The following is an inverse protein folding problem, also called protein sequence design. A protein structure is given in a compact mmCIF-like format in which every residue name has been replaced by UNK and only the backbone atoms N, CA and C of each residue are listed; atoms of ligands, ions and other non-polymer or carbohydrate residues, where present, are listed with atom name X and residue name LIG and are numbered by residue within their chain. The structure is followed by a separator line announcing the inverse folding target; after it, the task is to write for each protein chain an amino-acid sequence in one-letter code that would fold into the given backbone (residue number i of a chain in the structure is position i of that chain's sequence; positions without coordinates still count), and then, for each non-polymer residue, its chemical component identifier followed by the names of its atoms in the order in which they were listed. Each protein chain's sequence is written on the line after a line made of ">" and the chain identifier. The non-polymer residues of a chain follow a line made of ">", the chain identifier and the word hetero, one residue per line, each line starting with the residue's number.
data_IF_449728509453
#
_entry.id   IF_449728509453
#
_cell.length_a   1.000
_cell.length_b   1.000
_cell.length_c   1.000
_cell.angle_alpha   90.00
_cell.angle_beta   90.00
_cell.angle_gamma   90.00
#
_symmetry.space_group_name_H-M   'P 1'
#
loop_
_entity.id
_entity.type
_entity.pdbx_description
1 polymer ?
#
# COMPACT_ATOMS: atom_id res chain seq x y z
N UNK A 1 19.57 -26.32 16.54
CA UNK A 1 20.09 -26.95 15.83
C UNK A 1 19.23 -26.25 14.42
N UNK A 2 18.19 -26.34 14.14
CA UNK A 2 17.83 -25.83 12.85
C UNK A 2 17.99 -24.54 12.96
N UNK A 3 17.57 -23.19 13.99
CA UNK A 3 17.83 -22.09 14.17
C UNK A 3 19.11 -21.69 14.12
N UNK A 4 20.05 -22.40 14.71
CA UNK A 4 21.20 -22.17 14.74
C UNK A 4 22.12 -22.31 13.02
N UNK A 5 21.85 -23.23 12.66
CA UNK A 5 21.77 -23.53 10.96
C UNK A 5 21.87 -22.35 10.33
N UNK A 6 20.36 -21.52 10.57
CA UNK A 6 19.87 -20.76 9.56
C UNK A 6 21.01 -19.36 9.91
N UNK A 7 20.79 -19.29 11.13
CA UNK A 7 21.59 -17.85 11.76
C UNK A 7 23.05 -17.96 11.11
N UNK A 8 23.51 -19.38 11.11
CA UNK A 8 25.13 -19.50 10.52
C UNK A 8 25.12 -19.26 9.10
N UNK A 9 24.12 -19.57 8.39
CA UNK A 9 23.81 -19.35 6.97
C UNK A 9 24.47 -18.20 6.55
N UNK A 10 23.42 -17.26 7.46
CA UNK A 10 23.19 -15.48 7.22
C UNK A 10 24.24 -14.71 7.67
N UNK A 11 25.22 -15.35 9.08
CA UNK A 11 26.21 -14.80 9.14
C UNK A 11 27.33 -15.01 8.21
N UNK A 12 27.69 -16.21 7.52
CA UNK A 12 28.89 -16.51 6.83
C UNK A 12 28.45 -15.92 5.29
N UNK A 13 27.49 -15.53 4.70
CA UNK A 13 27.00 -15.29 3.54
C UNK A 13 27.00 -14.10 3.26
N UNK A 14 27.85 -13.02 3.38
CA UNK A 14 27.42 -11.63 3.24
C UNK A 14 27.11 -10.92 2.06
N UNK A 15 26.26 -10.76 1.83
CA UNK A 15 25.97 -10.17 0.16
C UNK A 15 25.19 -8.70 0.35
N UNK A 16 25.92 -7.61 -0.77
CA UNK A 16 25.80 -6.18 -0.60
C UNK A 16 24.87 -6.24 -1.57
N UNK A 17 24.16 -7.14 -2.48
CA UNK A 17 23.14 -7.20 -3.95
C UNK A 17 21.73 -7.11 -3.24
N UNK A 18 20.88 -6.22 -3.38
CA UNK A 18 19.95 -5.49 -3.58
C UNK A 18 19.04 -6.49 -4.54
N UNK A 19 18.34 -7.44 -4.39
CA UNK A 19 17.39 -8.11 -4.86
C UNK A 19 16.10 -7.00 -5.26
N UNK A 20 15.57 -7.91 -6.66
CA UNK A 20 14.40 -7.52 -7.23
C UNK A 20 13.14 -8.18 -6.35
N UNK A 21 13.49 -9.68 -6.54
CA UNK A 21 12.29 -10.70 -6.30
C UNK A 21 11.39 -10.18 -5.03
N UNK A 22 10.24 -10.39 -4.97
CA UNK A 22 9.54 -10.73 -3.67
C UNK A 22 8.83 -11.85 -3.51
N UNK A 23 8.83 -12.12 -2.34
CA UNK A 23 7.84 -13.66 -2.08
C UNK A 23 6.79 -13.10 -2.19
N UNK A 24 5.82 -13.82 -2.61
CA UNK A 24 4.40 -13.98 -2.51
C UNK A 24 3.79 -14.60 -1.78
N UNK A 25 4.27 -15.86 -1.47
CA UNK A 25 3.46 -16.98 -0.17
C UNK A 25 4.71 -18.01 -0.35
N UNK A 26 4.39 -18.73 0.80
CA UNK A 26 5.51 -19.49 1.56
C UNK A 26 4.30 -20.73 2.43
N UNK A 27 5.17 -21.93 2.19
CA UNK A 27 4.41 -23.35 2.49
C UNK A 27 5.20 -24.01 3.28
N UNK A 28 4.75 -24.14 4.64
CA UNK A 28 5.95 -25.64 4.93
C UNK A 28 5.23 -26.74 4.58
N UNK A 29 5.76 -27.35 4.31
CA UNK A 29 5.85 -28.54 3.81
C UNK A 29 5.81 -29.84 4.64
N UNK A 30 7.04 -29.85 5.54
CA UNK A 30 7.70 -30.46 6.43
C UNK A 30 8.03 -29.64 7.74
N UNK A 31 8.17 -30.47 9.26
CA UNK A 31 8.65 -29.76 10.19
C UNK A 31 9.93 -29.12 9.70
N UNK A 32 10.79 -29.29 8.96
CA UNK A 32 12.43 -28.74 8.57
C UNK A 32 12.61 -27.92 6.76
N UNK A 33 11.33 -28.12 5.81
CA UNK A 33 11.15 -27.92 5.18
C UNK A 33 9.66 -26.47 4.57
N UNK A 34 10.15 -25.67 3.88
CA UNK A 34 9.73 -24.53 3.42
C UNK A 34 9.54 -24.75 1.76
N UNK A 35 8.64 -24.27 1.29
CA UNK A 35 8.76 -24.34 -0.09
C UNK A 35 7.86 -22.65 0.04
N UNK A 36 8.63 -21.43 -1.09
CA UNK A 36 8.18 -20.15 -1.59
C UNK A 36 8.12 -19.97 -2.43
N UNK A 37 7.09 -19.03 -2.82
CA UNK A 37 6.95 -18.44 -4.29
C UNK A 37 7.18 -17.25 -4.45
N UNK A 38 8.74 -16.91 -4.97
CA UNK A 38 8.64 -15.72 -5.47
C UNK A 38 9.11 -15.21 -6.49
N UNK A 39 8.45 -14.08 -7.25
CA UNK A 39 8.37 -13.44 -8.49
C UNK A 39 9.22 -11.92 -8.69
N UNK A 40 9.02 -12.11 -9.75
CA UNK A 40 9.91 -10.46 -10.43
C UNK A 40 9.12 -10.40 -11.91
N UNK A 41 9.09 -8.87 -11.73
CA UNK A 41 8.06 -8.29 -13.06
C UNK A 41 9.57 -7.93 -13.98
N UNK A 42 9.46 -8.26 -15.04
CA UNK A 42 10.30 -8.06 -16.05
C UNK A 42 10.17 -6.68 -16.83
N UNK A 43 10.87 -6.29 -17.35
CA UNK A 43 10.88 -4.68 -18.32
C UNK A 43 9.32 -4.50 -19.45
N UNK A 44 8.54 -5.60 -19.11
CA UNK A 44 7.54 -5.55 -20.28
C UNK A 44 6.62 -5.64 -19.11
N UNK A 45 7.14 -5.77 -17.55
CA UNK A 45 5.10 -6.07 -16.94
C UNK A 45 4.91 -7.90 -16.85
N UNK A 46 5.43 -8.78 -17.39
CA UNK A 46 5.29 -9.83 -17.31
C UNK A 46 5.85 -10.87 -15.95
N UNK A 47 4.94 -11.20 -15.67
CA UNK A 47 5.75 -12.11 -14.13
C UNK A 47 6.07 -13.70 -14.47
N UNK A 48 7.88 -13.63 -13.60
CA UNK A 48 8.24 -14.39 -13.90
C UNK A 48 8.25 -15.29 -11.95
N UNK A 49 7.71 -16.07 -12.33
CA UNK A 49 7.59 -17.32 -10.62
C UNK A 49 8.74 -17.97 -10.87
N UNK A 50 9.28 -17.45 -9.64
CA UNK A 50 10.37 -18.51 -8.85
C UNK A 50 9.81 -19.20 -7.52
N UNK A 51 9.62 -20.87 -8.07
CA UNK A 51 9.62 -21.61 -6.37
C UNK A 51 10.91 -22.16 -5.84
N UNK A 52 11.12 -21.61 -5.02
CA UNK A 52 11.87 -22.22 -3.94
C UNK A 52 11.68 -23.43 -2.79
N UNK A 53 12.65 -24.16 -2.82
CA UNK A 53 12.29 -25.35 -1.71
C UNK A 53 13.39 -24.80 -0.90
N UNK A 54 13.19 -24.91 0.67
CA UNK A 54 14.69 -25.04 1.78
C UNK A 54 13.99 -25.52 2.61
N UNK A 55 15.07 -27.14 2.23
CA UNK A 55 15.50 -28.09 3.42
C UNK A 55 16.35 -27.52 4.11
N UNK A 56 16.01 -27.49 5.71
CA UNK A 56 16.96 -27.26 6.48
C UNK A 56 17.13 -28.08 7.82
N UNK A 57 16.37 -29.29 7.71
CA UNK A 57 16.67 -30.50 8.46
C UNK A 57 17.91 -31.24 8.97
N UNK A 58 19.26 -30.96 8.23
CA UNK A 58 20.26 -31.08 8.67
C UNK A 58 21.41 -30.34 9.39
N UNK A 59 22.54 -30.45 8.86
CA UNK A 59 23.57 -29.50 9.30
C UNK A 59 24.06 -28.39 8.15
N UNK A 60 23.38 -28.33 7.36
CA UNK A 60 23.67 -27.46 6.01
C UNK A 60 21.97 -27.05 5.56
N UNK A 61 21.74 -25.52 5.05
CA UNK A 61 20.76 -25.57 4.12
C UNK A 61 20.87 -26.07 2.84
N UNK A 62 19.63 -26.50 2.15
CA UNK A 62 19.56 -27.17 0.80
C UNK A 62 18.82 -26.20 0.15
N UNK A 63 18.62 -25.32 -0.77
CA UNK A 63 18.03 -24.51 -1.29
C UNK A 63 17.83 -25.33 -2.40
N UNK A 64 16.88 -25.65 -3.28
CA UNK A 64 16.39 -26.28 -4.87
C UNK A 64 15.70 -25.40 -5.35
N UNK A 65 15.71 -24.28 -6.61
CA UNK A 65 15.29 -23.72 -7.10
C UNK A 65 14.22 -24.26 -8.44
N UNK A 66 13.15 -24.16 -9.00
CA UNK A 66 12.63 -24.52 -10.00
C UNK A 66 13.20 -24.27 -11.57
N UNK A 67 13.99 -22.58 -11.28
CA UNK A 67 14.09 -22.27 -12.48
C UNK A 67 16.12 -21.80 -12.28
N UNK A 68 16.99 -21.52 -13.25
CA UNK A 68 18.24 -21.38 -13.24
C UNK A 68 18.60 -19.62 -12.79
N UNK A 69 18.95 -19.26 -12.14
CA UNK A 69 19.18 -17.75 -11.25
C UNK A 69 20.70 -17.56 -11.15
N UNK A 70 21.36 -16.46 -11.33
CA UNK A 70 22.22 -16.42 -10.99
C UNK A 70 22.74 -16.25 -9.86
N UNK A 71 23.96 -16.81 -9.27
CA UNK A 71 24.36 -17.37 -7.65
C UNK A 71 23.62 -15.71 -6.83
N UNK A 72 24.40 -14.66 -7.11
CA UNK A 72 24.02 -13.13 -6.50
C UNK A 72 21.90 -13.36 -5.99
N UNK A 73 21.46 -13.78 -7.00
CA UNK A 73 19.77 -13.66 -6.87
C UNK A 73 19.68 -14.96 -6.42
N UNK A 74 20.00 -16.41 -6.23
CA UNK A 74 19.74 -17.35 -5.56
C UNK A 74 19.95 -16.91 -3.42
N UNK A 75 21.22 -16.13 -3.96
CA UNK A 75 21.97 -16.29 -2.11
C UNK A 75 20.48 -15.24 -1.67
N UNK A 76 20.39 -13.75 -2.54
CA UNK A 76 19.33 -12.90 -2.10
C UNK A 76 18.10 -13.59 -1.73
N UNK A 77 17.37 -14.59 -2.69
CA UNK A 77 16.11 -15.11 -2.52
C UNK A 77 16.51 -16.40 -1.28
N UNK A 78 17.47 -17.08 -1.38
CA UNK A 78 17.52 -17.95 0.13
C UNK A 78 17.60 -17.07 1.56
N UNK A 79 18.46 -16.13 1.56
CA UNK A 79 18.46 -15.00 2.90
C UNK A 79 17.19 -14.49 3.35
N UNK A 80 16.64 -13.77 2.03
CA UNK A 80 14.92 -13.60 2.26
C UNK A 80 13.99 -14.31 2.91
N UNK A 81 14.13 -15.69 2.19
CA UNK A 81 13.22 -16.76 2.90
C UNK A 81 13.75 -17.38 4.49
N UNK A 82 14.97 -17.47 4.60
CA UNK A 82 15.60 -17.83 5.89
C UNK A 82 15.24 -16.97 6.99
N UNK A 83 14.92 -15.42 6.60
CA UNK A 83 14.37 -14.40 7.71
C UNK A 83 13.18 -14.45 8.29
N UNK A 84 12.62 -14.73 6.63
CA UNK A 84 11.23 -14.85 7.25
C UNK A 84 10.68 -16.30 7.83
N UNK A 85 11.26 -17.54 7.62
CA UNK A 85 11.36 -18.36 8.80
C UNK A 85 11.38 -18.33 9.78
N UNK A 86 12.79 -17.62 10.57
CA UNK A 86 13.45 -17.31 11.66
C UNK A 86 12.32 -15.72 11.95
N UNK A 87 12.25 -15.18 11.39
CA UNK A 87 10.72 -14.52 12.34
C UNK A 87 9.68 -14.87 13.00
N UNK A 88 8.86 -16.03 11.45
CA UNK A 88 7.70 -16.76 11.89
C UNK A 88 7.70 -17.77 13.06
N UNK A 89 9.32 -18.27 13.32
CA UNK A 89 9.92 -18.80 14.86
C UNK A 89 9.62 -18.56 15.95
N UNK A 90 9.20 -16.99 16.19
CA UNK A 90 8.82 -16.33 17.42
C UNK A 90 7.98 -16.34 17.72
N UNK A 91 6.81 -16.79 16.99
CA UNK A 91 5.48 -17.35 17.29
C UNK A 91 5.38 -18.09 17.42
N UNK A 92 3.73 -18.69 18.39
CA UNK A 92 3.04 -20.00 18.82
C UNK A 92 2.86 -20.30 17.45
N UNK A 93 2.64 -21.42 16.74
CA UNK A 93 1.84 -22.68 16.17
C UNK A 93 1.22 -23.68 16.91
N UNK A 94 -0.26 -23.77 16.59
CA UNK A 94 -0.67 -25.36 16.98
C UNK A 94 -1.04 -26.09 15.65
N UNK A 95 -0.93 -25.37 14.62
CA UNK A 95 -1.57 -25.97 13.35
C UNK A 95 -0.26 -26.63 12.53
N UNK A 96 -0.39 -27.80 12.60
CA UNK A 96 0.83 -29.16 11.79
C UNK A 96 0.56 -28.59 10.30
N UNK A 97 1.37 -28.65 8.88
CA UNK A 97 1.98 -27.94 7.90
C UNK A 97 1.03 -29.16 7.75
N UNK A 98 0.62 -30.52 7.60
CA UNK A 98 0.33 -31.88 6.95
C UNK A 98 -1.19 -31.67 7.47
N UNK A 99 -1.84 -30.69 8.13
CA UNK A 99 -3.33 -30.88 8.53
C UNK A 99 -3.70 -29.71 7.72
N UNK A 100 -3.48 -28.28 7.59
CA UNK A 100 -3.86 -27.30 6.79
C UNK A 100 -4.65 -27.65 5.87
N UNK A 101 -4.16 -28.25 5.00
CA UNK A 101 -5.37 -28.88 3.57
C UNK A 101 -6.55 -29.74 4.52
N UNK A 102 -6.78 -30.44 5.42
CA UNK A 102 -7.91 -31.00 5.99
C UNK A 102 -8.61 -29.92 6.40
N UNK A 103 -7.78 -28.55 7.62
CA UNK A 103 -8.81 -28.40 7.93
C UNK A 103 -9.37 -27.29 7.77
N UNK A 104 -8.86 -26.47 6.22
CA UNK A 104 -9.74 -25.79 5.17
C UNK A 104 -10.82 -26.21 4.56
N UNK A 105 -10.33 -27.65 4.16
CA UNK A 105 -11.12 -28.85 3.79
C UNK A 105 -12.93 -28.45 4.52
N UNK A 106 -12.71 -29.07 5.90
CA UNK A 106 -13.70 -29.35 6.96
C UNK A 106 -14.11 -28.45 7.24
N UNK A 107 -13.75 -27.06 7.26
CA UNK A 107 -14.06 -25.74 7.65
C UNK A 107 -14.26 -25.73 9.30
N UNK A 108 -13.27 -26.68 9.91
CA UNK A 108 -13.96 -26.28 11.31
C UNK A 108 -13.07 -25.03 11.90
N UNK A 109 -13.97 -23.96 12.09
CA UNK A 109 -14.37 -23.18 12.67
C UNK A 109 -13.92 -22.60 14.22
N UNK A 110 -14.41 -23.95 14.60
CA UNK A 110 -14.61 -23.96 16.65
C UNK A 110 -13.42 -24.07 17.02
N UNK A 111 -12.19 -24.54 16.32
CA UNK A 111 -10.84 -24.39 17.06
C UNK A 111 -10.26 -23.03 17.30
N UNK A 112 -10.10 -22.57 18.35
CA UNK A 112 -8.89 -21.77 18.20
C UNK A 112 -7.74 -21.68 17.97
N UNK A 113 -7.11 -21.46 16.81
CA UNK A 113 -6.00 -21.41 16.25
C UNK A 113 -4.66 -20.20 17.29
N UNK A 114 -3.40 -20.44 16.77
CA UNK A 114 -2.75 -19.16 17.51
C UNK A 114 -2.70 -17.99 16.00
N UNK A 115 -2.16 -17.04 16.45
CA UNK A 115 -2.08 -16.36 15.00
C UNK A 115 -1.50 -16.21 13.70
N UNK A 116 -0.14 -16.88 14.08
CA UNK A 116 0.63 -17.73 13.02
C UNK A 116 0.05 -18.89 12.36
N UNK A 117 -0.83 -19.45 12.53
CA UNK A 117 -1.84 -20.23 12.65
C UNK A 117 -2.61 -19.50 10.84
N UNK A 118 -3.12 -18.54 11.34
CA UNK A 118 -3.96 -17.94 10.34
C UNK A 118 -3.27 -17.37 9.16
N UNK A 119 -2.19 -17.02 9.38
CA UNK A 119 -0.99 -16.54 8.75
C UNK A 119 -0.28 -17.49 7.46
N UNK A 120 -0.48 -18.81 7.98
CA UNK A 120 0.53 -20.13 7.37
C UNK A 120 -1.34 -20.49 6.41
N UNK A 121 -2.17 -20.23 6.93
CA UNK A 121 -3.46 -20.54 5.99
C UNK A 121 -3.79 -19.67 5.64
N UNK A 122 -3.46 -18.75 4.95
CA UNK A 122 -3.25 -17.36 4.50
C UNK A 122 -2.20 -17.69 2.95
N UNK A 123 -1.49 -18.35 3.47
CA UNK A 123 -0.16 -18.50 2.99
C UNK A 123 -0.18 -19.69 2.21
N UNK A 124 -0.95 -20.62 2.53
CA UNK A 124 -1.31 -22.37 1.82
C UNK A 124 -2.11 -21.81 0.97
N UNK A 125 -3.52 -20.89 1.04
CA UNK A 125 -4.11 -20.72 -0.20
C UNK A 125 -3.91 -19.80 -1.09
N UNK A 126 -2.84 -18.76 -0.63
CA UNK A 126 -1.80 -17.86 -2.30
C UNK A 126 -1.45 -18.43 -2.76
N UNK A 127 -0.09 -20.10 -1.95
CA UNK A 127 0.94 -21.03 -2.73
C UNK A 127 -0.23 -22.17 -3.53
N UNK A 128 -1.08 -22.18 -3.39
CA UNK A 128 -2.21 -23.55 -4.15
C UNK A 128 -3.26 -23.03 -4.73
N UNK A 129 -3.85 -21.44 -4.91
CA UNK A 129 -4.90 -21.03 -5.71
C UNK A 129 -4.75 -19.56 -5.92
N UNK A 130 -3.47 -19.81 -5.67
CA UNK A 130 -3.05 -17.87 -6.37
C UNK A 130 -3.15 -16.99 -5.33
N UNK A 131 -2.90 -15.38 -5.94
CA UNK A 131 -3.80 -14.46 -5.10
C UNK A 131 -4.04 -13.87 -6.03
N UNK A 132 -5.42 -13.89 -5.38
CA UNK A 132 -6.93 -13.48 -6.43
C UNK A 132 -7.99 -13.06 -5.04
N UNK A 133 -8.88 -12.18 -5.46
CA UNK A 133 -10.23 -11.79 -4.60
C UNK A 133 -10.65 -13.28 -3.77
N UNK A 134 -10.42 -14.61 -4.71
CA UNK A 134 -11.64 -15.20 -4.79
C UNK A 134 -10.40 -16.30 -2.90
N UNK A 135 -9.56 -16.65 -2.92
CA UNK A 135 -8.97 -16.92 -2.06
C UNK A 135 -8.66 -15.82 -1.33
N UNK A 136 -8.97 -14.38 -1.07
CA UNK A 136 -8.89 -13.90 -0.03
C UNK A 136 -9.86 -13.79 0.83
N UNK A 137 -10.82 -14.21 -0.02
CA UNK A 137 -12.20 -14.02 0.49
C UNK A 137 -12.68 -15.64 1.27
N UNK A 138 -11.82 -16.19 1.21
CA UNK A 138 -11.58 -17.75 1.78
C UNK A 138 -11.22 -17.32 2.96
N UNK A 139 -9.97 -17.02 2.37
CA UNK A 139 -9.15 -16.45 4.10
C UNK A 139 -9.71 -15.82 5.28
N UNK A 140 -10.61 -14.55 4.22
CA UNK A 140 -11.32 -14.01 6.06
C UNK A 140 -12.30 -14.89 6.55
N UNK A 141 -13.22 -15.87 5.91
CA UNK A 141 -14.49 -16.49 6.25
C UNK A 141 -13.65 -17.35 7.25
N UNK A 142 -12.32 -17.85 7.49
CA UNK A 142 -11.69 -18.04 8.77
C UNK A 142 -11.16 -17.03 9.89
N UNK A 143 -10.90 -16.09 9.29
CA UNK A 143 -10.18 -15.35 10.23
C UNK A 143 -11.05 -13.83 10.81
N UNK A 144 -12.10 -13.26 10.01
CA UNK A 144 -12.82 -12.61 10.84
C UNK A 144 -13.71 -13.00 11.63
N UNK A 145 -14.52 -14.65 11.74
CA UNK A 145 -15.06 -15.22 13.06
C UNK A 145 -14.17 -15.09 14.19
N UNK A 146 -12.43 -15.87 13.67
CA UNK A 146 -11.76 -15.52 14.95
C UNK A 146 -11.83 -14.11 15.43
N UNK A 147 -10.99 -13.36 14.90
CA UNK A 147 -11.40 -11.93 15.42
C UNK A 147 -12.40 -11.35 16.20
N UNK A 148 -13.23 -11.90 15.75
CA UNK A 148 -14.73 -11.33 16.68
C UNK A 148 -14.59 -12.33 17.95
N UNK A 149 -14.29 -13.44 18.01
CA UNK A 149 -14.12 -14.35 19.26
C UNK A 149 -13.34 -14.13 19.95
N UNK A 150 -12.17 -13.41 19.38
CA UNK A 150 -11.05 -12.45 20.79
C UNK A 150 -11.47 -11.59 21.28
N UNK A 151 -12.35 -10.61 20.11
CA UNK A 151 -12.90 -9.59 21.10
C UNK A 151 -14.32 -10.10 22.30
N UNK A 152 -15.07 -11.02 21.92
CA UNK A 152 -15.65 -11.33 22.47
C UNK A 152 -15.21 -11.85 24.14
N UNK A 153 -13.98 -12.88 24.02
CA UNK A 153 -13.47 -13.28 25.31
C UNK A 153 -12.22 -11.97 25.65
N UNK A 154 -12.16 -11.31 25.12
CA UNK A 154 -11.25 -9.48 25.44
C UNK A 154 -10.09 -9.92 25.63
N UNK A 155 -9.81 -10.50 24.37
CA UNK A 155 -8.25 -11.41 24.02
C UNK A 155 -8.02 -10.24 22.81
N UNK A 156 -7.54 -8.63 23.48
CA UNK A 156 -7.49 -7.71 22.34
C UNK A 156 -5.38 -7.68 22.02
N UNK A 157 -4.78 -8.38 22.71
CA UNK A 157 -3.50 -8.55 22.48
C UNK A 157 -3.49 -9.46 21.79
N UNK A 158 -3.79 -11.10 21.40
CA UNK A 158 -3.98 -11.95 20.56
C UNK A 158 -4.54 -11.50 19.00
N UNK A 159 -5.48 -10.35 19.38
CA UNK A 159 -5.96 -9.57 18.07
C UNK A 159 -5.61 -8.67 17.44
N UNK A 160 -4.77 -8.03 18.34
CA UNK A 160 -3.31 -7.23 17.69
C UNK A 160 -2.08 -8.19 17.02
N UNK A 161 -2.08 -9.12 17.83
CA UNK A 161 -0.87 -9.86 17.24
C UNK A 161 -0.80 -10.58 15.84
N UNK A 162 -2.28 -10.91 15.52
CA UNK A 162 -3.25 -11.23 14.27
C UNK A 162 -2.58 -10.55 13.64
N UNK A 163 -3.10 -9.10 13.54
CA UNK A 163 -3.37 -7.76 12.75
C UNK A 163 -2.06 -7.51 12.17
N UNK A 164 -0.88 -7.58 13.33
CA UNK A 164 0.69 -7.51 12.74
C UNK A 164 1.11 -8.33 12.12
N UNK A 165 0.96 -9.88 11.82
CA UNK A 165 1.00 -10.96 11.46
C UNK A 165 0.43 -10.32 9.46
N UNK A 166 -0.75 -10.06 9.79
CA UNK A 166 -1.72 -10.14 8.22
C UNK A 166 -0.95 -8.47 7.68
N UNK A 167 -0.48 -7.88 8.49
CA UNK A 167 0.05 -6.55 7.79
C UNK A 167 1.41 -6.62 7.54
N UNK A 168 2.16 -7.50 7.98
CA UNK A 168 3.57 -7.81 7.49
C UNK A 168 3.49 -8.57 6.18
N UNK A 169 2.11 -9.88 5.97
CA UNK A 169 2.89 -10.40 4.86
C UNK A 169 1.99 -10.28 3.87
N UNK A 170 0.68 -9.04 4.09
CA UNK A 170 0.40 -8.41 2.82
C UNK A 170 1.48 -7.87 1.96
N UNK A 171 1.41 -7.70 0.02
CA UNK A 171 2.38 -6.67 -0.55
C UNK A 171 1.82 -5.35 -0.87
N UNK A 172 1.99 -4.36 -0.44
CA UNK A 172 1.22 -3.05 -0.03
C UNK A 172 1.50 -2.46 -1.71
N UNK A 173 2.94 -1.98 -0.94
CA UNK A 173 3.37 -0.54 -2.01
C UNK A 173 5.12 -0.93 -2.64
N UNK A 174 4.78 -2.18 -3.64
CA UNK A 174 6.18 -2.46 -4.16
C UNK A 174 5.84 -1.95 -6.09
N UNK A 175 6.89 -1.33 -5.99
CA UNK A 175 7.50 -0.74 -7.61
C UNK A 175 8.22 -1.82 -8.21
N UNK A 176 8.17 -1.92 -9.36
CA UNK A 176 8.80 -2.41 -10.61
C UNK A 176 9.16 -1.60 -11.66
N UNK A 177 10.20 -1.87 -12.24
CA UNK A 177 11.05 -0.70 -13.02
C UNK A 177 10.67 -1.05 -14.75
N UNK A 178 9.88 -0.77 -15.49
CA UNK A 178 9.55 -1.19 -16.70
C UNK A 178 10.60 0.07 -17.84
N UNK A 179 10.54 -0.28 -18.93
CA UNK A 179 11.02 0.05 -19.60
C UNK A 179 11.05 1.71 -19.81
N UNK A 180 9.50 2.06 -19.38
CA UNK A 180 8.99 3.53 -20.15
C UNK A 180 7.88 3.95 -18.84
N UNK A 181 7.79 3.18 -18.14
CA UNK A 181 7.02 3.11 -16.97
C UNK A 181 7.04 2.60 -16.01
N UNK A 182 6.46 2.31 -14.82
CA UNK A 182 6.38 1.73 -13.76
C UNK A 182 5.08 0.71 -13.28
N UNK A 183 5.39 -0.73 -12.25
CA UNK A 183 4.04 -1.15 -12.09
C UNK A 183 4.11 -1.06 -10.88
N UNK A 184 3.27 -1.00 -10.28
CA UNK A 184 2.67 -0.72 -8.87
C UNK A 184 2.02 -2.38 -8.33
N UNK A 185 2.62 -2.74 -7.35
CA UNK A 185 2.15 -4.17 -6.62
C UNK A 185 0.69 -3.67 -6.09
N UNK A 186 -0.27 -4.53 -6.17
CA UNK A 186 -1.55 -4.20 -6.05
C UNK A 186 -2.54 -5.20 -5.11
N UNK A 187 -1.77 -6.25 -4.52
CA UNK A 187 -2.16 -7.10 -4.44
C UNK A 187 -3.01 -6.91 -2.77
N UNK A 188 -2.71 -5.76 -2.10
CA UNK A 188 -3.67 -5.10 -0.72
C UNK A 188 -4.88 -5.04 -1.46
N UNK A 189 -5.40 -4.39 -2.87
CA UNK A 189 -6.34 -4.20 -3.12
C UNK A 189 -7.54 -5.20 -2.86
N UNK A 190 -6.86 -6.47 -2.74
CA UNK A 190 -7.71 -7.83 -2.58
C UNK A 190 -8.72 -7.88 -0.96
N UNK A 191 -7.78 -7.08 0.04
CA UNK A 191 -7.72 -6.74 1.23
C UNK A 191 -8.59 -5.68 1.61
N UNK A 192 -8.79 -4.90 1.14
CA UNK A 192 -9.65 -3.18 1.43
C UNK A 192 -10.88 -3.57 2.44
N UNK A 193 -11.94 -4.30 1.68
CA UNK A 193 -12.75 -4.44 2.59
C UNK A 193 -12.60 -4.87 4.01
N UNK A 194 -11.96 -6.13 4.19
CA UNK A 194 -11.69 -6.92 5.50
C UNK A 194 -11.05 -6.12 6.63
N UNK A 195 -9.89 -4.92 5.47
CA UNK A 195 -9.60 -3.97 6.81
C UNK A 195 -10.39 -3.28 7.18
N UNK A 196 -11.47 -2.21 6.33
CA UNK A 196 -12.10 -1.42 6.87
C UNK A 196 -13.03 -2.42 7.82
N UNK A 197 -13.77 -3.52 7.79
CA UNK A 197 -14.36 -4.17 8.99
C UNK A 197 -13.20 -4.08 10.39
N UNK A 198 -12.21 -4.65 10.00
CA UNK A 198 -11.47 -4.95 11.33
C UNK A 198 -11.02 -3.38 11.61
N UNK A 199 -10.87 -2.12 11.09
CA UNK A 199 -10.61 -0.88 11.75
C UNK A 199 -11.97 -0.68 12.24
N UNK A 200 -13.21 -0.81 12.27
CA UNK A 200 -14.13 -0.27 12.82
C UNK A 200 -14.49 -1.65 14.04
N UNK A 201 -14.12 -2.92 13.98
CA UNK A 201 -13.92 -3.57 15.11
C UNK A 201 -13.31 -3.01 16.42
N UNK A 202 -12.09 -2.27 16.03
CA UNK A 202 -10.93 -1.99 16.83
C UNK A 202 -11.64 -0.40 17.20
N UNK A 203 -12.47 0.22 16.16
CA UNK A 203 -12.82 1.35 16.66
C UNK A 203 -14.17 1.27 17.21
N UNK A 204 -14.61 0.25 17.19
CA UNK A 204 -16.08 0.09 18.26
C UNK A 204 -15.52 -0.37 19.96
N UNK A 205 -13.90 -0.72 20.09
CA UNK A 205 -13.58 -1.46 20.80
C UNK A 205 -12.37 -0.28 21.73
N UNK A 206 -12.51 0.76 21.22
CA UNK A 206 -11.05 1.30 20.91
C UNK A 206 -9.96 1.91 22.71
N UNK A 207 -11.33 2.32 23.17
CA UNK A 207 -10.69 2.14 25.00
C UNK A 207 -9.98 1.29 25.37
N UNK A 208 -10.63 -0.06 25.04
CA UNK A 208 -9.80 -1.84 25.50
C UNK A 208 -8.84 -1.47 24.84
N UNK A 209 -8.66 -1.37 23.18
CA UNK A 209 -7.59 -1.81 23.01
C UNK A 209 -6.24 -0.89 23.43
N UNK A 210 -6.51 0.12 23.47
CA UNK A 210 -5.82 1.84 24.07
C UNK A 210 -5.55 1.29 24.92
N UNK A 211 -6.23 0.64 26.35
CA UNK A 211 -5.51 0.26 27.55
C UNK A 211 -4.78 -0.86 27.37
N UNK A 212 -5.50 -2.35 26.78
CA UNK A 212 -4.43 -3.22 26.70
C UNK A 212 -3.23 -3.30 25.93
N UNK A 213 -3.25 -2.81 24.94
CA UNK A 213 -2.44 -3.15 23.48
C UNK A 213 -1.94 -1.84 23.07
N UNK A 214 -1.79 -1.00 23.90
CA UNK A 214 -1.90 0.73 23.23
C UNK A 214 -0.65 0.42 22.06
N UNK A 215 0.64 0.08 22.68
CA UNK A 215 2.19 -0.17 21.94
C UNK A 215 1.92 -0.89 20.29
N UNK A 216 0.84 -1.69 20.49
CA UNK A 216 0.89 -2.59 19.51
C UNK A 216 -0.51 -1.81 18.21
N UNK A 217 -0.95 -1.08 19.07
CA UNK A 217 -2.43 -0.12 17.91
C UNK A 217 -1.20 0.86 17.92
N UNK A 218 -0.30 1.61 18.37
CA UNK A 218 -0.04 2.74 17.78
C UNK A 218 0.97 2.56 16.98
N UNK A 219 1.54 1.23 17.11
CA UNK A 219 2.73 0.57 15.87
C UNK A 219 1.87 0.05 14.25
N UNK A 220 0.68 -0.38 14.77
CA UNK A 220 -0.28 -0.85 13.57
C UNK A 220 -0.92 0.66 12.90
N UNK A 221 -1.01 1.65 13.99
CA UNK A 221 -1.13 2.94 12.94
C UNK A 221 -0.35 3.15 12.52
N UNK A 222 0.69 3.44 12.98
CA UNK A 222 2.16 4.18 12.57
C UNK A 222 2.26 3.48 10.87
N UNK A 223 2.22 1.99 10.77
CA UNK A 223 2.35 1.40 9.90
C UNK A 223 1.54 1.02 8.46
N UNK A 224 0.00 1.91 8.92
CA UNK A 224 -0.80 2.23 8.12
C UNK A 224 -0.68 3.56 7.32
N UNK A 225 0.15 4.46 8.16
CA UNK A 225 0.49 5.81 7.85
C UNK A 225 1.79 5.75 6.83
N UNK A 226 1.98 4.77 6.74
CA UNK A 226 3.66 4.63 5.65
C UNK A 226 3.07 3.99 4.57
N UNK A 227 2.09 3.21 4.50
CA UNK A 227 1.13 2.60 3.13
C UNK A 227 0.56 3.71 2.70
N UNK A 228 0.52 4.68 2.78
CA UNK A 228 -0.05 5.98 1.92
C UNK A 228 -1.38 5.63 0.99
N UNK A 229 -0.69 4.93 0.21
CA UNK A 229 -2.22 4.57 -0.88
C UNK A 229 -3.42 3.83 -0.48
N UNK A 230 -2.87 2.64 0.34
CA UNK A 230 -3.86 1.89 1.20
C UNK A 230 -4.43 2.52 2.05
N UNK A 231 -3.64 3.46 2.74
CA UNK A 231 -4.32 4.73 4.37
C UNK A 231 -5.43 5.45 3.51
N UNK A 232 -5.50 5.75 1.80
CA UNK A 232 -6.36 6.40 1.42
C UNK A 232 -7.52 6.07 0.95
N UNK A 233 -6.88 4.83 -0.06
CA UNK A 233 -8.17 3.58 -0.07
C UNK A 233 -8.95 3.31 1.08
N UNK A 234 -8.79 3.29 2.41
CA UNK A 234 -9.45 3.28 3.37
C UNK A 234 -9.56 4.28 4.74
N UNK A 235 -9.86 5.43 4.01
CA UNK A 235 -9.47 6.96 5.19
C UNK A 235 -10.90 6.88 5.67
N UNK A 236 -11.64 6.77 5.07
CA UNK A 236 -13.63 7.21 5.71
C UNK A 236 -13.28 6.21 6.92
N UNK A 237 -13.00 5.22 7.18
CA UNK A 237 -13.23 4.11 8.22
C UNK A 237 -11.64 4.34 9.38
N UNK A 238 -10.45 4.77 8.41
CA UNK A 238 -9.38 4.48 9.30
C UNK A 238 -8.90 6.24 10.15
N UNK A 239 -9.61 7.37 9.09
CA UNK A 239 -9.74 8.67 9.67
C UNK A 239 -10.92 8.50 10.89
N UNK A 240 -11.71 7.69 10.98
CA UNK A 240 -12.57 7.97 11.79
C UNK A 240 -11.84 7.24 13.42
N UNK A 241 -11.29 5.79 12.91
CA UNK A 241 -10.63 5.21 14.47
C UNK A 241 -9.49 6.36 14.73
N UNK A 242 -8.98 7.05 14.29
CA UNK A 242 -7.73 8.08 14.50
C UNK A 242 -8.45 9.67 15.18
N UNK A 243 -9.50 10.03 14.72
CA UNK A 243 -10.07 10.95 15.29
C UNK A 243 -10.94 10.82 16.04
N UNK A 244 -11.29 9.67 16.47
CA UNK A 244 -12.80 9.71 17.08
C UNK A 244 -12.24 10.27 18.85
N UNK A 245 -11.74 10.00 19.68
CA UNK A 245 -11.40 10.10 21.16
C UNK A 245 -10.16 11.02 20.96
N UNK A 246 -10.71 12.64 21.44
CA UNK A 246 -9.57 13.90 21.38
C UNK A 246 -8.14 13.08 22.41
N UNK A 247 -8.19 12.21 23.47
CA UNK A 247 -7.00 11.95 24.05
C UNK A 247 -6.60 11.37 23.53
N UNK A 248 -6.91 10.01 22.66
CA UNK A 248 -6.11 9.25 21.96
C UNK A 248 -5.66 9.71 20.88
N UNK A 249 -6.61 10.68 20.40
CA UNK A 249 -6.32 11.06 18.78
C UNK A 249 -4.60 11.70 19.23
N UNK A 250 -4.26 12.78 20.06
CA UNK A 250 -3.64 13.15 20.22
C UNK A 250 -2.27 12.68 21.26
N UNK A 251 -2.71 11.62 20.97
CA UNK A 251 -1.52 10.64 21.84
C UNK A 251 -0.99 9.98 20.56
N UNK A 252 -1.59 9.80 19.55
CA UNK A 252 -1.40 8.99 17.89
C UNK A 252 -0.94 9.94 17.56
N UNK A 253 -1.22 11.29 17.64
CA UNK A 253 -0.42 12.00 16.51
C UNK A 253 1.21 12.35 16.89
N UNK A 254 1.08 12.61 18.85
CA UNK A 254 2.49 12.50 19.07
C UNK A 254 3.34 11.57 18.71
N UNK A 255 2.83 10.32 19.08
CA UNK A 255 3.58 8.93 17.87
C UNK A 255 4.09 8.72 16.98
N UNK A 256 3.29 9.32 16.04
CA UNK A 256 3.31 9.05 14.39
C UNK A 256 4.32 10.49 14.48
N UNK A 257 4.17 11.45 14.94
CA UNK A 257 5.24 13.31 14.50
C UNK A 257 6.83 12.57 14.97
N UNK A 258 7.00 11.84 15.92
CA UNK A 258 7.94 11.49 17.16
C UNK A 258 8.58 10.18 15.96
N UNK A 259 7.78 9.42 15.49
CA UNK A 259 8.18 8.46 14.63
C UNK A 259 9.14 9.07 13.28
N UNK A 260 7.58 9.89 12.74
CA UNK A 260 8.15 10.19 11.54
C UNK A 260 9.24 11.30 11.45
N UNK A 261 9.93 11.85 12.36
CA UNK A 261 10.62 12.42 12.71
C UNK A 261 12.32 11.64 13.13
N UNK A 262 12.26 10.41 13.50
CA UNK A 262 13.03 9.75 14.15
C UNK A 262 13.61 8.79 12.97
N UNK A 263 12.64 7.97 12.05
CA UNK A 263 12.74 7.69 10.73
C UNK A 263 12.82 8.41 9.38
N UNK A 264 12.72 9.85 9.32
CA UNK A 264 12.85 10.99 8.50
C UNK A 264 11.99 10.75 6.94
N UNK A 265 11.06 10.20 7.59
CA UNK A 265 9.66 10.11 6.82
C UNK A 265 8.58 11.31 6.36
N UNK A 266 8.01 11.48 5.31
CA UNK A 266 7.05 12.31 4.76
C UNK A 266 6.19 11.74 4.78
N UNK A 267 5.12 11.97 5.48
CA UNK A 267 3.38 11.11 5.06
C UNK A 267 2.60 11.97 4.71
N UNK A 268 1.90 12.25 3.83
CA UNK A 268 0.97 12.66 3.03
C UNK A 268 -0.55 12.48 3.98
N UNK A 269 -0.17 11.26 4.67
CA UNK A 269 -1.48 11.26 5.66
C UNK A 269 -1.51 11.27 6.73
N UNK A 270 -0.88 12.16 7.39
CA UNK A 270 -0.75 12.53 8.76
C UNK A 270 -1.11 14.22 8.40
N UNK A 271 -0.72 15.06 7.46
CA UNK A 271 -1.37 16.64 7.47
C UNK A 271 -2.84 16.57 6.81
N UNK A 272 -3.03 15.53 6.48
CA UNK A 272 -4.14 15.20 6.24
C UNK A 272 -5.38 14.99 7.06
N UNK A 273 -5.00 14.15 8.04
CA UNK A 273 -5.73 14.13 8.91
C UNK A 273 -5.43 14.70 10.42
N UNK A 274 -4.35 15.63 10.43
CA UNK A 274 -4.53 16.68 11.55
C UNK A 274 -5.09 17.83 11.03
N UNK A 275 -5.43 18.30 9.78
CA UNK A 275 -5.91 19.36 9.51
C UNK A 275 -7.41 19.40 9.61
N UNK A 276 -7.89 17.98 9.63
CA UNK A 276 -9.13 18.00 10.08
C UNK A 276 -9.51 17.46 11.28
N UNK A 277 -8.48 16.73 12.14
CA UNK A 277 -8.72 16.98 13.76
C UNK A 277 -8.77 18.48 14.28
N UNK A 278 -7.69 19.53 13.55
CA UNK A 278 -7.95 21.28 13.96
C UNK A 278 -8.70 21.90 13.36
N UNK A 279 -9.67 21.44 12.93
CA UNK A 279 -11.01 21.65 12.00
C UNK A 279 -10.06 23.22 11.01
N UNK A 280 -9.04 22.76 10.82
CA UNK A 280 -8.60 23.60 10.06
C UNK A 280 -8.63 23.74 7.91
N UNK A 281 -9.61 24.57 8.23
CA UNK A 281 -10.04 24.40 6.40
C UNK A 281 -8.70 24.37 5.44
N UNK A 282 -7.74 25.77 5.83
CA UNK A 282 -7.08 26.11 4.68
C UNK A 282 -5.59 24.63 4.80
N UNK A 283 -5.46 24.62 6.12
CA UNK A 283 -4.53 23.09 6.06
C UNK A 283 -5.02 22.01 5.48
N UNK A 284 -6.39 21.40 5.75
CA UNK A 284 -6.98 20.65 5.17
C UNK A 284 -7.05 20.66 3.37
N UNK A 285 -7.32 21.65 2.72
CA UNK A 285 -6.80 22.70 1.17
C UNK A 285 -5.89 21.75 0.77
N UNK A 286 -4.94 22.64 1.27
CA UNK A 286 -3.36 22.37 1.04
C UNK A 286 -2.62 20.66 0.99
N UNK A 287 -3.21 20.05 2.54
CA UNK A 287 -3.23 18.54 2.58
C UNK A 287 -3.72 17.90 0.84
N UNK A 288 -5.35 17.96 1.10
CA UNK A 288 -5.83 17.90 -0.25
C UNK A 288 -5.08 17.59 -1.48
N UNK A 289 -4.34 19.27 -1.72
CA UNK A 289 -3.31 19.66 -2.84
C UNK A 289 -2.79 18.46 -2.97
N UNK A 290 -1.79 18.10 -1.89
CA UNK A 290 -0.91 17.13 -2.13
C UNK A 290 -1.31 15.56 -2.17
N UNK A 291 -1.95 15.24 -1.69
CA UNK A 291 -2.88 14.03 -2.32
C UNK A 291 -3.35 14.12 -3.51
N UNK A 292 -3.48 15.40 -4.21
CA UNK A 292 -4.06 15.40 -5.64
C UNK A 292 -2.58 15.38 -6.71
N UNK A 293 -1.85 15.89 -6.01
CA UNK A 293 -0.45 15.74 -6.73
C UNK A 293 0.36 14.24 -6.55
N UNK A 294 -0.09 13.38 -5.51
CA UNK A 294 0.34 12.12 -5.62
C UNK A 294 0.07 11.38 -6.13
N UNK A 295 -1.69 11.61 -6.56
CA UNK A 295 -2.23 10.77 -7.92
C UNK A 295 -1.89 10.84 -8.69
N UNK A 296 -1.85 12.70 -9.21
CA UNK A 296 -0.93 12.94 -10.35
C UNK A 296 0.72 12.75 -10.82
N UNK A 297 1.11 12.35 -9.78
CA UNK A 297 2.89 11.12 -10.11
C UNK A 297 2.38 10.20 -9.93
N UNK A 298 1.35 9.87 -9.77
CA UNK A 298 1.29 7.94 -9.96
C UNK A 298 0.57 8.01 -11.46
N UNK A 299 -0.14 8.73 -11.60
CA UNK A 299 -0.70 8.23 -13.01
C UNK A 299 0.50 9.19 -13.88
N UNK A 300 1.61 9.49 -14.34
CA UNK A 300 2.46 9.31 -15.13
C UNK A 300 3.17 8.28 -15.15
N UNK A 301 3.45 7.80 -13.91
CA UNK A 301 4.77 6.56 -13.28
C UNK A 301 3.86 5.09 -13.53
N UNK A 302 2.76 5.08 -13.60
CA UNK A 302 2.43 3.58 -13.14
C UNK A 302 1.39 3.18 -14.52
N UNK A 303 1.54 1.93 -14.45
CA UNK A 303 1.02 1.41 -15.56
C UNK A 303 -0.62 0.79 -15.22
N UNK A 304 -0.73 0.88 -13.98
CA UNK A 304 -2.03 0.49 -12.87
C UNK A 304 -1.96 1.29 -11.93
N UNK A 305 -3.30 2.63 -12.61
CA UNK A 305 -3.80 3.59 -11.57
C UNK A 305 -4.84 4.11 -10.77
N UNK A 306 -5.60 3.18 -11.54
CA UNK A 306 -7.16 3.08 -11.55
C UNK A 306 -7.55 3.42 -9.97
N UNK A 307 -7.15 2.58 -8.98
CA UNK A 307 -7.42 3.26 -7.83
C UNK A 307 -6.88 4.23 -7.23
N UNK A 308 -5.88 4.90 -7.89
CA UNK A 308 -5.52 6.25 -8.03
C UNK A 308 -6.16 7.16 -8.48
N UNK A 309 -6.59 7.21 -9.58
CA UNK A 309 -7.81 7.98 -10.19
C UNK A 309 -9.31 7.81 -9.09
N UNK A 310 -9.63 6.99 -8.57
CA UNK A 310 -10.56 6.59 -7.33
C UNK A 310 -10.29 8.06 -6.49
N UNK A 311 -9.37 7.22 -5.45
CA UNK A 311 -8.76 8.26 -4.62
C UNK A 311 -8.98 9.89 -4.70
N UNK A 312 -8.17 10.52 -6.09
CA UNK A 312 -8.56 11.60 -6.19
C UNK A 312 -9.94 12.12 -6.52
N UNK A 313 -10.66 11.34 -7.20
CA UNK A 313 -11.76 11.80 -7.55
C UNK A 313 -12.91 11.87 -6.64
N UNK A 314 -12.08 10.88 -5.40
CA UNK A 314 -13.08 10.99 -3.87
C UNK A 314 -12.53 12.36 -3.13
N UNK A 315 -11.75 12.83 -3.49
CA UNK A 315 -11.44 14.29 -2.73
C UNK A 315 -11.92 15.35 -3.43
N UNK A 316 -12.36 14.95 -5.32
CA UNK A 316 -12.53 16.25 -5.65
C UNK A 316 -13.76 16.42 -5.38
N UNK A 317 -14.83 15.09 -5.18
CA UNK A 317 -15.96 15.07 -4.63
C UNK A 317 -16.11 15.79 -3.85
N UNK A 318 -15.43 15.50 -3.09
CA UNK A 318 -15.66 15.90 -1.26
C UNK A 318 -15.40 17.44 -0.94
N UNK A 319 -14.50 18.25 -1.40
CA UNK A 319 -13.73 19.35 -1.72
C UNK A 319 -14.33 20.31 -2.59
N UNK A 320 -14.49 19.54 -3.53
CA UNK A 320 -15.03 20.32 -5.26
C UNK A 320 -14.35 20.74 -5.66
N UNK A 321 -14.33 20.98 -7.62
CA UNK A 321 -13.10 21.54 -8.67
C UNK A 321 -12.94 22.45 -8.49
N UNK A 322 -12.97 23.71 -7.52
CA UNK A 322 -12.36 24.37 -6.97
C UNK A 322 -10.90 24.34 -6.79
N UNK A 323 -10.65 23.11 -6.03
CA UNK A 323 -9.70 22.24 -5.27
C UNK A 323 -8.33 22.39 -6.91
N UNK A 324 -8.69 21.68 -7.55
CA UNK A 324 -8.09 21.05 -9.14
C UNK A 324 -7.62 22.69 -9.87
N UNK A 325 -8.46 23.83 -9.76
CA UNK A 325 -7.99 25.21 -10.58
C UNK A 325 -7.00 25.78 -9.71
N UNK A 326 -7.25 26.18 -8.29
CA UNK A 326 -6.48 26.73 -7.45
C UNK A 326 -4.87 26.02 -7.35
N UNK A 327 -4.74 24.31 -7.79
CA UNK A 327 -3.79 23.39 -8.16
C UNK A 327 -3.12 23.80 -9.32
N UNK A 328 -4.11 24.14 -10.23
CA UNK A 328 -3.44 24.69 -11.32
C UNK A 328 -3.03 25.90 -11.44
N UNK A 329 -3.88 26.67 -10.91
CA UNK A 329 -2.99 27.73 -10.61
C UNK A 329 -1.84 28.15 -9.81
N UNK A 330 -1.36 27.52 -8.81
CA UNK A 330 -0.34 27.48 -8.57
C UNK A 330 0.94 26.56 -8.77
N UNK A 331 0.41 25.74 -9.54
CA UNK A 331 1.49 25.03 -10.50
C UNK A 331 1.85 24.95 -11.98
N UNK A 332 0.79 25.46 -12.80
CA UNK A 332 0.54 25.46 -14.03
C UNK A 332 0.86 24.15 -14.93
N UNK A 333 0.88 22.82 -13.93
CA UNK A 333 1.12 21.77 -14.15
C UNK A 333 -0.17 21.27 -14.93
N UNK A 334 -0.12 21.05 -16.17
CA UNK A 334 -1.51 20.47 -17.15
C UNK A 334 -2.36 19.32 -17.25
N UNK A 335 -1.11 18.25 -16.67
CA UNK A 335 -1.69 17.43 -15.92
C UNK A 335 -2.32 17.01 -14.75
N UNK A 336 -2.98 17.98 -14.45
CA UNK A 336 -3.98 18.12 -13.36
C UNK A 336 -5.59 17.72 -14.27
N UNK A 337 -5.38 18.26 -15.84
CA UNK A 337 -6.88 18.62 -16.64
C UNK A 337 -6.43 16.63 -17.29
N UNK A 338 -5.43 16.06 -17.18
CA UNK A 338 -5.21 14.91 -17.48
C UNK A 338 -6.11 13.79 -16.77
N UNK A 339 -5.31 13.58 -15.39
CA UNK A 339 -5.74 13.08 -14.72
C UNK A 339 -7.90 13.53 -14.30
N UNK A 340 -8.06 14.88 -14.49
CA UNK A 340 -9.52 15.62 -14.35
C UNK A 340 -9.96 16.24 -15.51
N UNK A 341 -10.53 15.02 -16.35
CA UNK A 341 -10.31 15.56 -17.41
C UNK A 341 -11.41 17.27 -17.50
N UNK A 342 -11.20 18.01 -17.99
CA UNK A 342 -12.14 19.32 -18.20
C UNK A 342 -13.11 19.34 -18.85
N UNK A 343 -13.99 18.03 -19.52
CA UNK A 343 -14.91 17.62 -20.18
C UNK A 343 -16.32 17.13 -18.38
N UNK A 344 -15.44 16.51 -17.86
CA UNK A 344 -15.95 16.66 -16.28
C UNK A 344 -16.59 17.49 -15.15
N UNK A 345 -15.69 18.40 -15.61
CA UNK A 345 -16.30 19.92 -15.08
C UNK A 345 -17.72 20.68 -14.77
N UNK A 346 -18.52 20.61 -13.95
CA UNK A 346 -19.38 21.76 -14.09
C UNK A 346 -19.30 22.99 -15.11
N UNK A 347 -20.06 23.08 -15.91
CA UNK A 347 -20.34 24.29 -16.86
C UNK A 347 -19.68 25.59 -16.34
N UNK A 348 -20.33 26.26 -15.39
CA UNK A 348 -19.79 27.43 -14.27
C UNK A 348 -18.36 27.14 -14.11
N UNK A 349 -17.54 26.45 -14.44
CA UNK A 349 -16.37 26.37 -14.29
C UNK A 349 -15.67 26.71 -15.67
N UNK A 350 -16.15 26.51 -16.36
CA UNK A 350 -15.92 26.53 -17.76
C UNK A 350 -15.00 27.68 -18.17
N UNK A 351 -15.72 28.77 -17.75
CA UNK A 351 -15.25 30.10 -18.25
C UNK A 351 -14.06 30.72 -16.94
N UNK A 352 -13.81 30.07 -15.84
CA UNK A 352 -12.80 29.92 -15.11
C UNK A 352 -11.45 29.62 -15.15
N UNK A 353 -11.68 28.04 -15.41
CA UNK A 353 -10.58 27.30 -16.07
C UNK A 353 -9.79 27.83 -17.42
N UNK A 354 -10.34 28.38 -18.44
CA UNK A 354 -10.34 28.59 -20.01
C UNK A 354 -9.40 30.29 -19.23
N UNK A 355 -10.28 31.12 -18.18
CA UNK A 355 -9.08 32.18 -18.16
C UNK A 355 -7.67 31.63 -17.50
N UNK A 356 -7.53 30.81 -16.58
CA UNK A 356 -6.31 30.38 -15.56
C UNK A 356 -5.93 29.78 -17.15
N UNK A 357 -5.72 28.82 -17.72
CA UNK A 357 -5.16 28.38 -19.14
C UNK A 357 -4.90 29.38 -19.86
N UNK A 358 -5.56 30.97 -20.38
CA UNK A 358 -4.89 31.61 -21.12
C UNK A 358 -3.76 32.32 -20.33
N UNK A 359 -4.26 32.54 -18.72
CA UNK A 359 -2.86 33.05 -18.26
C UNK A 359 -1.99 32.39 -17.92
N UNK A 360 -2.23 31.25 -17.76
CA UNK A 360 -0.42 30.11 -18.23
C UNK A 360 0.31 30.41 -19.33
N UNK A 361 -0.25 30.36 -20.53
CA UNK A 361 0.15 30.69 -21.41
C UNK A 361 0.97 31.67 -21.18
N UNK A 362 0.25 32.98 -20.82
CA UNK A 362 1.64 34.41 -21.05
C UNK A 362 2.77 33.76 -20.33
N UNK A 363 2.50 33.09 -18.73
CA UNK A 363 3.48 32.83 -17.88
C UNK A 363 4.89 31.99 -18.26
N UNK A 364 4.03 30.99 -19.45
CA UNK A 364 4.84 30.06 -19.88
C UNK A 364 6.02 30.93 -21.28
N UNK A 365 5.10 31.56 -22.07
CA UNK A 365 5.63 32.44 -23.15
C UNK A 365 6.52 33.59 -22.39
N UNK A 366 6.41 34.15 -20.91
CA UNK A 366 7.58 35.07 -20.77
C UNK A 366 8.95 34.57 -20.40
N UNK A 367 8.64 33.56 -19.69
CA UNK A 367 9.67 32.08 -19.59
C UNK A 367 10.43 31.83 -21.01
N UNK A 368 9.71 31.55 -21.97
CA UNK A 368 10.37 31.59 -23.07
C UNK A 368 11.81 32.60 -23.90
N UNK A 369 11.68 33.47 -22.78
CA UNK A 369 12.70 34.16 -22.97
C UNK A 369 14.34 34.08 -22.36
N UNK A 370 13.94 33.44 -21.35
CA UNK A 370 15.27 32.49 -20.85
C UNK A 370 15.53 31.55 -21.73
N UNK A 371 16.94 31.33 -22.36
CA UNK A 371 17.22 30.26 -22.23
C UNK A 371 17.44 28.80 -21.82
N UNK A 372 17.24 28.98 -20.38
CA UNK A 372 17.16 28.01 -19.50
C UNK A 372 15.46 26.98 -19.45
N UNK A 373 14.78 27.83 -19.69
CA UNK A 373 13.26 27.43 -19.59
C UNK A 373 12.79 27.40 -20.98
N UNK A 374 13.09 27.69 -22.07
CA UNK A 374 12.90 28.47 -23.53
C UNK A 374 11.96 26.33 -23.95
N UNK A 375 12.59 25.38 -23.62
CA UNK A 375 12.42 24.00 -24.62
C UNK A 375 10.84 23.91 -23.25
N UNK A 376 10.90 23.61 -22.16
CA UNK A 376 9.68 23.27 -21.02
C UNK A 376 8.82 24.06 -21.55
N UNK A 377 8.83 25.37 -21.61
CA UNK A 377 7.66 25.98 -21.73
C UNK A 377 7.08 26.03 -22.90
N UNK A 378 8.10 26.11 -23.87
CA UNK A 378 7.41 25.78 -25.43
C UNK A 378 5.96 24.45 -25.42
N UNK A 379 6.41 23.07 -24.39
CA UNK A 379 6.24 22.00 -24.46
C UNK A 379 4.79 22.33 -23.45
N UNK A 380 4.95 23.55 -22.33
CA UNK A 380 4.03 23.62 -21.60
C UNK A 380 2.79 24.64 -22.18
N UNK A 381 3.18 25.33 -23.17
CA UNK A 381 2.37 26.18 -23.95
C UNK A 381 1.53 25.33 -25.37
N UNK A 382 2.46 23.95 -25.84
CA UNK A 382 1.92 23.54 -26.88
C UNK A 382 0.84 22.80 -26.29
N UNK A 383 0.72 22.04 -24.71
CA UNK A 383 0.00 21.25 -23.87
C UNK A 383 -1.38 22.11 -23.94
N UNK A 384 -1.33 23.39 -23.27
CA UNK A 384 -1.93 24.05 -22.62
C UNK A 384 -2.92 24.68 -24.13
N UNK A 385 -2.45 24.77 -25.14
CA UNK A 385 -3.41 25.11 -26.42
C UNK A 385 -3.99 23.65 -27.02
N UNK A 386 -3.47 22.75 -26.83
CA UNK A 386 -4.10 21.64 -27.10
C UNK A 386 -5.66 21.46 -26.06
N UNK A 387 -5.13 21.25 -24.54
CA UNK A 387 -6.36 21.37 -24.33
C UNK A 387 -7.50 22.88 -24.38
N UNK A 388 -7.42 24.06 -24.83
CA UNK A 388 -8.02 25.31 -25.54
C UNK A 388 -8.59 24.65 -26.60
N UNK A 389 -8.10 24.59 -27.36
CA UNK A 389 -8.38 23.82 -28.65
C UNK A 389 -9.38 22.42 -28.74
N UNK A 390 -9.27 21.61 -27.71
CA UNK A 390 -10.11 20.31 -27.54
C UNK A 390 -11.85 20.67 -27.03
N UNK A 391 -11.44 21.84 -25.78
CA UNK A 391 -12.48 21.68 -24.80
C UNK A 391 -13.50 23.16 -25.26
N UNK A 392 -12.57 24.08 -26.27
CA UNK A 392 -13.35 25.33 -26.17
C UNK A 392 -13.64 25.69 -27.59
N UNK A 393 -13.33 24.66 -28.79
CA UNK A 393 -13.24 25.17 -30.24
C UNK A 393 -14.66 25.65 -30.85
N UNK A 394 -15.55 25.98 -30.20
CA UNK A 394 -16.86 26.23 -30.44
C UNK A 394 -16.94 28.06 -29.94
N UNK A 395 -15.84 28.32 -29.66
CA UNK A 395 -15.76 30.12 -29.22
C UNK A 395 -15.09 30.55 -29.69
N UNK A 396 -13.78 29.74 -30.54
CA UNK A 396 -13.38 30.02 -31.63
C UNK A 396 -13.99 30.58 -33.04
N UNK A 397 -15.22 29.84 -33.24
CA UNK A 397 -16.05 30.05 -34.39
C UNK A 397 -16.89 30.71 -34.41
N UNK A 398 -17.38 32.07 -33.26
CA UNK A 398 -18.50 32.78 -33.03
C UNK A 398 -17.76 33.82 -33.05
N UNK A 399 -16.35 34.03 -32.99
CA UNK A 399 -15.65 35.66 -33.95
C UNK A 399 -14.96 35.35 -34.89
#
# INVERSE_FOLDING_TARGET
>A
MARECIEKYLAEHTSKYIGKYRCHSSVQTKKFEHKFRYYILDSQFRDINVFLTIDYSGEEIIPTFSVELHEQEQEYIIKDALNKIIYDSHYKTILHCHIIAHFIETHQKETLLEPLDYRNILDYLEYHNGTNQETVDQFYSFLMPYLNRLIYNKNYKKFMDSITLLLDKILYEYEWDGTTAKYLDTQYQYHLYYFREIIRIVYANLDKFYKETKEQLLEAIWRLCKLQRFAFAIMTDFGSLVLSHYHITLDIFHYINKRAKDEHYQSIVLPYMEAIFNSDDEAFKDACKDVIRFVMNDMLTFANHDLQIAIGNSIVLDVGYQLLIDLFSQDYNTFVFVCFPISTFPEEYRCTIKKELEKAIRFYAARMEHDEYRLTSFEQVANINRLLMENYREDYRSE
#
